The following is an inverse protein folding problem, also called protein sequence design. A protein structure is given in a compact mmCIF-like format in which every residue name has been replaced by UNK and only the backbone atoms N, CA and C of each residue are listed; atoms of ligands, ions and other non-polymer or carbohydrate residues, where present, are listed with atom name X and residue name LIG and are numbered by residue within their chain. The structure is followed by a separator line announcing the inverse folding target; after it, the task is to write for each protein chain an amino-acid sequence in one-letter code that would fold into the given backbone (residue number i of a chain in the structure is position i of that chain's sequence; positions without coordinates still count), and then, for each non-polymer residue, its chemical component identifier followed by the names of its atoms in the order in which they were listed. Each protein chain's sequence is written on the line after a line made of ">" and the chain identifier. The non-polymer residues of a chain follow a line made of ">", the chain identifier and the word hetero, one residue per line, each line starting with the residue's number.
data_IF_320919183269
#
_entry.id   IF_320919183269
#
_cell.length_a   1.000
_cell.length_b   1.000
_cell.length_c   1.000
_cell.angle_alpha   90.00
_cell.angle_beta   90.00
_cell.angle_gamma   90.00
#
_symmetry.space_group_name_H-M   'P 1'
#
loop_
_entity.id
_entity.type
_entity.pdbx_description
1 polymer ?
#
# COMPACT_ATOMS: atom_id res chain seq x y z
N UNK A 1 -33.94 9.35 -24.03
CA UNK A 1 -33.51 10.57 -24.56
C UNK A 1 -32.63 11.32 -22.98
N UNK A 2 -33.71 11.13 -21.85
CA UNK A 2 -33.19 11.84 -20.70
C UNK A 2 -32.29 10.62 -19.89
N UNK A 3 -32.47 9.36 -19.85
CA UNK A 3 -31.45 8.60 -19.46
C UNK A 3 -30.01 8.79 -19.57
N UNK A 4 -29.99 8.53 -21.13
CA UNK A 4 -28.81 8.83 -21.75
C UNK A 4 -28.24 10.58 -21.81
N UNK A 5 -28.57 11.43 -21.48
CA UNK A 5 -28.01 12.82 -21.16
C UNK A 5 -27.99 12.31 -19.71
N UNK A 6 -28.16 11.82 -18.84
CA UNK A 6 -27.84 11.36 -17.53
C UNK A 6 -26.82 10.57 -17.26
N UNK A 7 -26.67 9.68 -18.29
CA UNK A 7 -25.01 8.70 -18.33
C UNK A 7 -24.09 9.75 -18.51
N UNK A 8 -24.57 10.07 -19.77
CA UNK A 8 -23.32 11.31 -19.96
C UNK A 8 -23.12 11.99 -19.80
N UNK A 9 -23.67 12.49 -18.44
CA UNK A 9 -23.18 14.17 -17.59
C UNK A 9 -23.05 13.04 -16.58
N UNK A 10 -22.53 11.69 -15.96
CA UNK A 10 -21.88 10.92 -14.93
C UNK A 10 -20.97 11.08 -15.60
N UNK A 11 -20.49 9.95 -16.88
CA UNK A 11 -19.70 9.94 -17.63
C UNK A 11 -18.12 11.02 -17.70
N UNK A 12 -18.69 12.33 -17.46
CA UNK A 12 -18.09 13.40 -17.80
C UNK A 12 -17.98 13.86 -15.97
N UNK A 13 -18.68 13.83 -15.36
CA UNK A 13 -18.39 14.02 -13.64
C UNK A 13 -17.01 13.08 -13.01
N UNK A 14 -17.15 12.16 -13.37
CA UNK A 14 -16.32 10.99 -13.66
C UNK A 14 -14.98 11.34 -14.01
N UNK A 15 -15.32 11.30 -15.18
CA UNK A 15 -13.83 11.71 -16.05
C UNK A 15 -12.86 12.95 -15.09
N UNK A 16 -13.91 14.07 -14.74
CA UNK A 16 -13.22 15.19 -14.59
C UNK A 16 -12.70 15.17 -12.82
N UNK A 17 -13.35 13.82 -11.89
CA UNK A 17 -12.82 13.48 -10.94
C UNK A 17 -11.49 12.49 -11.08
N UNK A 18 -11.72 11.62 -12.17
CA UNK A 18 -10.39 11.25 -12.01
C UNK A 18 -9.11 11.92 -12.78
N UNK A 19 -9.23 12.74 -13.21
CA UNK A 19 -8.08 13.78 -13.52
C UNK A 19 -7.77 14.90 -12.69
N UNK A 20 -8.47 14.95 -12.05
CA UNK A 20 -8.42 16.05 -10.52
C UNK A 20 -7.80 14.84 -9.42
N UNK A 21 -7.97 13.67 -9.04
CA UNK A 21 -7.41 12.49 -8.56
C UNK A 21 -6.04 12.45 -8.83
N UNK A 22 -6.03 11.89 -10.44
CA UNK A 22 -4.25 12.09 -10.96
C UNK A 22 -3.52 13.39 -10.39
N UNK A 23 -4.06 14.04 -10.54
CA UNK A 23 -3.47 15.44 -10.79
C UNK A 23 -2.83 15.30 -9.41
N UNK A 24 -3.60 14.93 -7.99
CA UNK A 24 -3.22 15.13 -6.70
C UNK A 24 -2.12 14.12 -6.12
N UNK A 25 -2.54 12.71 -7.63
CA UNK A 25 -1.18 11.79 -7.46
C UNK A 25 0.24 12.57 -7.43
N UNK A 26 -0.02 12.67 -9.17
CA UNK A 26 0.89 13.57 -9.57
C UNK A 26 1.86 14.59 -8.80
N UNK A 27 1.24 15.16 -8.03
CA UNK A 27 2.02 16.30 -6.98
C UNK A 27 2.18 15.75 -5.87
N UNK A 28 1.50 14.79 -5.18
CA UNK A 28 2.02 13.78 -4.35
C UNK A 28 3.62 13.20 -4.79
N UNK A 29 3.62 12.90 -5.81
CA UNK A 29 4.72 11.99 -5.97
C UNK A 29 5.80 13.10 -6.40
N UNK A 30 5.42 14.27 -6.62
CA UNK A 30 6.55 15.35 -6.38
C UNK A 30 7.10 15.99 -5.30
N UNK A 31 5.89 16.17 -4.68
CA UNK A 31 6.08 16.49 -3.09
C UNK A 31 7.35 15.44 -2.48
N UNK A 32 6.99 14.15 -2.67
CA UNK A 32 7.40 12.57 -2.28
C UNK A 32 9.38 12.94 -2.51
N UNK A 33 9.31 13.19 -3.88
CA UNK A 33 10.91 13.30 -4.51
C UNK A 33 11.48 14.52 -4.52
N UNK A 34 10.89 15.44 -3.82
CA UNK A 34 11.54 16.97 -3.26
C UNK A 34 11.92 16.52 -2.00
N UNK A 35 11.51 15.71 -1.00
CA UNK A 35 11.82 15.22 0.55
C UNK A 35 10.62 16.35 1.10
N UNK A 36 9.35 17.01 0.71
CA UNK A 36 8.68 17.63 1.35
C UNK A 36 7.12 16.18 1.51
N UNK A 37 7.64 15.73 2.57
CA UNK A 37 6.86 14.49 3.12
C UNK A 37 5.03 14.83 3.66
N UNK A 38 5.37 16.05 4.58
CA UNK A 38 3.52 16.64 5.14
C UNK A 38 3.17 16.66 3.99
N UNK A 39 3.52 17.87 2.69
CA UNK A 39 2.80 18.33 1.45
C UNK A 39 2.15 17.11 0.74
N UNK A 40 3.15 15.96 0.39
CA UNK A 40 2.78 14.92 0.00
C UNK A 40 1.69 14.11 0.59
N UNK A 41 1.99 13.96 2.07
CA UNK A 41 0.68 13.78 2.53
C UNK A 41 -0.51 14.23 2.66
N UNK A 42 -0.49 15.77 2.31
CA UNK A 42 -1.92 16.32 1.87
C UNK A 42 -2.34 16.24 0.76
N UNK A 43 -1.55 16.16 -0.20
CA UNK A 43 -1.78 15.49 -1.55
C UNK A 43 -2.76 14.15 -1.58
N UNK A 44 -1.77 13.02 -1.14
CA UNK A 44 -2.12 11.73 -1.28
C UNK A 44 -3.92 11.74 -0.75
N UNK A 45 -4.07 12.30 0.55
CA UNK A 45 -5.42 12.22 1.09
C UNK A 45 -6.29 12.95 0.44
N UNK A 46 -6.12 14.11 -0.09
CA UNK A 46 -7.20 14.77 -1.08
C UNK A 46 -7.44 13.86 -1.88
N UNK A 47 -6.75 13.11 -2.36
CA UNK A 47 -7.19 11.71 -3.56
C UNK A 47 -8.15 10.94 -3.24
N UNK A 48 -8.33 10.68 -2.33
CA UNK A 48 -9.85 10.38 -1.46
C UNK A 48 -11.08 10.84 -1.65
N UNK A 49 -11.02 12.30 -1.78
CA UNK A 49 -12.19 12.34 -2.23
C UNK A 49 -12.87 13.03 -3.90
N UNK A 50 -12.00 12.19 -4.25
CA UNK A 50 -11.97 11.99 -6.10
C UNK A 50 -12.45 10.38 -6.12
N UNK A 51 -12.11 9.39 -5.74
CA UNK A 51 -11.77 8.20 -5.36
C UNK A 51 -13.22 7.41 -5.39
N UNK A 52 -13.74 6.55 -6.61
CA UNK A 52 -14.76 6.25 -7.14
C UNK A 52 -14.68 4.47 -7.04
N UNK A 53 -13.73 4.04 -6.59
CA UNK A 53 -13.52 2.53 -6.88
C UNK A 53 -12.75 2.32 -5.30
N UNK A 54 -13.06 1.03 -4.50
CA UNK A 54 -11.99 0.42 -3.96
C UNK A 54 -10.60 0.38 -4.08
N UNK A 55 -10.48 0.41 -5.77
CA UNK A 55 -8.76 0.55 -6.20
C UNK A 55 -8.06 1.39 -5.34
N UNK A 56 -8.49 2.82 -5.66
CA UNK A 56 -8.37 3.93 -5.40
C UNK A 56 -8.27 4.26 -4.31
N UNK A 57 -9.10 3.38 -3.40
CA UNK A 57 -8.80 4.04 -2.01
C UNK A 57 -7.68 2.79 -1.85
N UNK A 58 -6.90 2.00 -2.06
CA UNK A 58 -6.14 0.85 -1.52
C UNK A 58 -4.61 1.68 -2.00
N UNK A 59 -4.94 2.12 -3.10
CA UNK A 59 -3.79 3.16 -3.74
C UNK A 59 -3.48 3.70 -2.66
N UNK A 60 -4.08 4.75 -2.25
CA UNK A 60 -4.18 6.09 -2.00
C UNK A 60 -3.59 5.61 -0.67
N UNK A 61 -4.43 4.34 0.03
CA UNK A 61 -3.96 4.13 1.49
C UNK A 61 -2.23 3.78 1.32
N UNK A 62 -2.31 3.03 0.49
CA UNK A 62 -0.80 2.26 0.38
C UNK A 62 0.78 3.72 0.01
N UNK A 63 0.32 4.96 -0.64
CA UNK A 63 0.75 5.87 -0.78
C UNK A 63 1.00 6.74 1.02
N UNK A 64 -0.23 7.08 1.27
CA UNK A 64 -0.16 7.63 2.64
C UNK A 64 0.77 6.53 4.01
N UNK A 65 0.46 5.41 3.39
CA UNK A 65 1.44 4.52 4.36
C UNK A 65 3.04 4.59 4.45
N UNK A 66 3.73 4.76 2.90
CA UNK A 66 4.86 4.77 2.48
C UNK A 66 4.88 6.16 2.91
N UNK A 67 4.37 7.39 3.09
CA UNK A 67 4.94 9.00 3.30
C UNK A 67 4.49 8.80 5.02
N UNK A 68 3.73 8.08 5.58
CA UNK A 68 3.93 8.07 7.35
C UNK A 68 5.13 7.03 7.83
N UNK A 69 5.18 6.12 7.09
CA UNK A 69 6.41 5.37 7.64
C UNK A 69 7.75 6.00 7.75
N UNK A 70 7.94 6.88 6.77
CA UNK A 70 9.47 8.13 6.37
C UNK A 70 8.93 9.29 7.33
N UNK A 71 7.99 9.26 8.12
CA UNK A 71 7.66 10.47 8.81
C UNK A 71 8.04 9.97 10.45
N UNK A 72 7.82 8.20 10.77
CA UNK A 72 7.64 7.80 11.26
C UNK A 72 6.65 7.63 12.29
N UNK A 73 5.39 8.19 12.05
CA UNK A 73 4.03 8.05 12.26
C UNK A 73 3.32 6.53 12.28
N UNK A 74 4.19 6.00 12.97
CA UNK A 74 3.04 4.26 12.63
C UNK A 74 1.85 4.19 13.65
N UNK A 75 1.12 5.26 14.33
CA UNK A 75 -0.39 4.87 14.67
C UNK A 75 -1.04 5.57 13.37
N UNK A 76 -0.42 6.56 12.82
CA UNK A 76 -0.89 7.04 11.31
C UNK A 76 -1.46 5.85 10.53
N UNK A 77 -0.10 5.04 10.02
CA UNK A 77 0.32 3.87 9.13
C UNK A 77 -0.96 2.79 9.60
N UNK A 78 -0.90 2.59 10.34
CA UNK A 78 -2.05 1.50 11.37
C UNK A 78 -3.35 1.51 10.86
N UNK A 79 -3.58 2.97 10.89
CA UNK A 79 -5.23 3.51 10.86
C UNK A 79 -5.44 3.68 9.21
N UNK A 80 -4.77 3.50 8.83
CA UNK A 80 -4.48 3.34 6.76
C UNK A 80 -4.08 1.93 6.25
N UNK A 81 -3.16 1.01 7.05
CA UNK A 81 -3.24 -0.46 6.98
C UNK A 81 -4.70 -0.75 6.99
N UNK A 82 -5.52 -0.63 8.17
CA UNK A 82 -6.67 -1.49 8.84
C UNK A 82 -7.54 -0.65 7.53
N UNK A 83 -7.58 0.41 6.85
CA UNK A 83 -8.35 0.95 5.93
C UNK A 83 -8.58 0.33 4.76
N UNK A 84 -6.93 -0.04 3.95
CA UNK A 84 -6.84 -0.47 3.03
C UNK A 84 -6.83 -2.37 3.08
N UNK A 85 -6.74 -3.01 4.73
CA UNK A 85 -7.63 -4.41 4.55
C UNK A 85 -9.33 -4.52 4.41
N UNK A 86 -9.96 -3.38 4.91
CA UNK A 86 -11.39 -3.51 5.16
C UNK A 86 -11.76 -3.00 3.22
N UNK A 87 -10.87 -2.22 2.51
CA UNK A 87 -11.02 -2.06 0.81
C UNK A 87 -10.83 -3.55 0.13
N UNK A 88 -10.10 -4.11 0.55
CA UNK A 88 -9.75 -5.41 -0.17
C UNK A 88 -10.44 -6.31 -0.49
N UNK A 89 -11.09 -6.49 -1.70
CA UNK A 89 -11.84 -7.30 -2.52
C UNK A 89 -11.36 -8.84 -2.05
N UNK A 90 -12.45 -9.43 -1.91
CA UNK A 90 -12.45 -10.96 -1.59
C UNK A 90 -11.80 -11.61 -2.93
N UNK A 91 -11.30 -12.66 -3.66
CA UNK A 91 -10.01 -12.73 -3.30
C UNK A 91 -9.16 -11.60 -2.86
N UNK A 92 -8.44 -11.80 -2.04
CA UNK A 92 -7.27 -10.47 -1.72
C UNK A 92 -6.38 -10.37 -2.74
N UNK A 93 -5.65 -9.64 -3.08
CA UNK A 93 -4.64 -9.53 -3.79
C UNK A 93 -3.44 -10.15 -3.05
N UNK A 94 -2.57 -11.19 -3.53
CA UNK A 94 -1.49 -11.68 -2.82
C UNK A 94 -0.48 -10.21 -2.36
N UNK A 95 -0.07 -9.28 -3.23
CA UNK A 95 1.48 -8.39 -3.75
C UNK A 95 0.22 -7.72 -2.39
N UNK A 96 -0.56 -6.86 -2.19
CA UNK A 96 -1.31 -5.49 -1.58
C UNK A 96 -1.33 -6.19 -0.28
N UNK A 97 -1.82 -7.85 0.15
CA UNK A 97 -1.86 -8.37 1.70
C UNK A 97 -0.52 -8.65 2.11
N UNK A 98 0.27 -8.88 1.29
CA UNK A 98 2.33 -8.85 1.53
C UNK A 98 2.51 -7.50 1.67
N UNK A 99 2.23 -6.73 1.30
CA UNK A 99 2.64 -4.94 1.56
C UNK A 99 2.26 -4.52 2.50
N UNK A 100 0.90 -4.92 3.16
CA UNK A 100 0.16 -4.35 4.52
C UNK A 100 1.06 -5.15 5.22
N UNK A 101 1.38 -6.50 5.28
CA UNK A 101 1.68 -7.31 6.80
C UNK A 101 3.46 -6.68 6.97
N UNK A 102 4.07 -6.47 5.56
CA UNK A 102 5.67 -5.74 6.30
C UNK A 102 5.29 -4.78 6.26
N UNK A 103 4.16 -3.56 6.52
CA UNK A 103 4.33 -2.79 7.65
C UNK A 103 3.89 -2.56 8.82
N UNK A 104 2.83 -3.43 8.94
CA UNK A 104 2.39 -4.22 10.49
C UNK A 104 3.39 -4.89 11.10
N UNK A 105 4.63 -5.47 10.47
CA UNK A 105 5.74 -6.26 11.25
C UNK A 105 6.35 -4.79 11.51
N UNK A 106 6.72 -3.69 11.10
CA UNK A 106 7.55 -2.99 11.12
C UNK A 106 6.98 -1.91 12.20
N UNK A 107 5.93 -1.78 12.23
CA UNK A 107 5.01 -0.89 12.94
C UNK A 107 5.30 -1.88 14.69
N UNK A 108 4.64 -2.80 14.57
CA UNK A 108 5.07 -3.68 15.67
C UNK A 108 6.76 -4.04 15.90
N UNK A 109 7.66 -3.88 15.69
CA UNK A 109 8.79 -3.70 15.62
C UNK A 109 9.41 -2.61 16.87
N UNK A 110 8.65 -1.22 15.81
CA UNK A 110 9.02 0.24 16.59
C UNK A 110 8.34 0.18 18.13
N UNK A 111 7.42 -0.23 18.07
CA UNK A 111 6.40 -0.87 19.28
C UNK A 111 6.90 -1.47 20.23
N UNK A 112 8.21 -2.63 20.06
CA UNK A 112 8.84 -3.68 20.83
C UNK A 112 8.18 -4.40 21.01
N UNK A 113 7.10 -5.48 20.35
CA UNK A 113 6.35 -6.18 19.59
C UNK A 113 7.08 -7.28 19.16
N UNK A 114 7.58 -7.73 19.27
CA UNK A 114 8.76 -8.30 18.72
C UNK A 114 8.46 -9.64 18.03
N UNK A 115 7.88 -10.41 18.95
CA UNK A 115 6.91 -12.02 18.98
C UNK A 115 5.92 -11.41 17.74
N UNK A 116 5.39 -10.23 17.90
CA UNK A 116 4.25 -9.99 17.20
C UNK A 116 4.61 -9.19 15.57
N UNK A 117 5.21 -8.98 15.61
CA UNK A 117 5.97 -8.64 14.18
C UNK A 117 7.21 -9.44 13.79
N UNK A 118 7.76 -10.55 14.48
CA UNK A 118 8.29 -11.82 14.02
C UNK A 118 6.97 -12.86 13.60
N UNK A 119 5.80 -13.04 13.95
CA UNK A 119 5.32 -14.02 13.16
C UNK A 119 4.42 -13.13 11.90
N UNK A 120 4.34 -11.60 11.85
CA UNK A 120 3.55 -11.29 10.73
C UNK A 120 4.82 -11.45 9.42
N UNK A 121 5.94 -11.18 9.53
CA UNK A 121 7.12 -10.93 8.66
C UNK A 121 7.34 -12.47 8.00
N UNK A 122 7.10 -13.69 8.91
CA UNK A 122 7.25 -14.89 8.69
C UNK A 122 6.52 -15.35 8.18
N UNK A 123 4.81 -15.21 8.69
CA UNK A 123 3.87 -15.54 7.60
C UNK A 123 3.65 -14.85 6.44
N UNK A 124 4.90 -14.31 5.29
CA UNK A 124 4.73 -13.97 4.45
C UNK A 124 5.28 -15.51 3.85
N UNK A 125 4.65 -16.12 3.66
CA UNK A 125 3.99 -17.70 2.45
C UNK A 125 5.13 -17.41 1.23
N UNK A 126 6.40 -17.12 1.38
CA UNK A 126 7.18 -17.48 0.27
C UNK A 126 6.22 -19.15 -0.14
N UNK A 127 5.31 -18.47 -1.28
CA UNK A 127 4.60 -19.51 -1.37
C UNK A 127 6.14 -20.76 -2.25
N UNK A 128 6.61 -21.35 -2.19
CA UNK A 128 7.60 -22.17 -2.27
C UNK A 128 6.85 -23.07 -3.73
N UNK A 129 6.49 -23.01 -4.75
CA UNK A 129 5.62 -23.86 -5.67
C UNK A 129 6.75 -25.11 -5.66
N UNK A 130 5.95 -25.84 -5.49
CA UNK A 130 6.23 -27.44 -5.48
C UNK A 130 6.05 -27.81 -6.50
N UNK A 131 7.16 -27.84 -7.37
CA UNK A 131 7.73 -28.29 -8.55
C UNK A 131 9.45 -28.33 -8.61
N UNK A 132 9.94 -29.68 -8.40
CA UNK A 132 11.47 -30.06 -8.53
C UNK A 132 12.41 -29.33 -8.18
N UNK A 133 12.62 -29.63 -6.61
CA UNK A 133 14.22 -29.31 -6.14
C UNK A 133 14.87 -28.15 -6.33
N UNK A 134 14.39 -27.04 -7.29
CA UNK A 134 14.87 -25.26 -6.17
C UNK A 134 13.54 -24.75 -5.71
N UNK A 135 14.07 -23.80 -4.59
CA UNK A 135 13.05 -22.80 -4.42
C UNK A 135 12.31 -21.94 -5.16
N UNK A 136 11.97 -22.02 -5.87
CA UNK A 136 11.48 -21.16 -6.94
C UNK A 136 10.60 -20.16 -6.18
N UNK A 137 11.20 -18.56 -5.09
CA UNK A 137 10.50 -17.96 -5.27
C UNK A 137 9.89 -17.30 -6.32
N UNK A 138 8.44 -17.49 -6.46
CA UNK A 138 7.49 -17.50 -7.56
C UNK A 138 7.44 -15.87 -7.54
N UNK A 139 8.57 -15.24 -8.23
CA UNK A 139 8.35 -13.56 -8.59
C UNK A 139 6.95 -13.21 -7.82
N UNK A 140 7.38 -12.78 -6.31
CA UNK A 140 6.71 -11.27 -6.60
C UNK A 140 7.93 -10.37 -7.56
N UNK A 141 7.60 -9.73 -8.67
CA UNK A 141 8.40 -9.10 -9.27
C UNK A 141 8.75 -7.99 -8.98
N UNK A 142 10.20 -7.50 -8.85
CA UNK A 142 11.06 -6.85 -7.57
C UNK A 142 10.47 -5.96 -7.62
N UNK A 143 9.23 -5.17 -8.88
CA UNK A 143 9.04 -4.45 -9.68
C UNK A 143 7.34 -4.19 -8.88
N UNK A 144 6.68 -5.32 -8.30
CA UNK A 144 5.78 -5.07 -7.92
C UNK A 144 5.81 -5.03 -6.34
N UNK A 145 6.75 -4.86 -5.86
CA UNK A 145 7.31 -4.51 -4.73
C UNK A 145 8.04 -3.29 -4.62
N UNK A 146 7.43 -1.69 -5.42
CA UNK A 146 7.86 -0.85 -4.95
C UNK A 146 7.79 -0.15 -3.55
N UNK A 147 7.51 -0.93 -2.35
CA UNK A 147 8.04 -1.24 -1.07
C UNK A 147 9.06 -1.36 -0.98
N UNK A 148 10.78 -1.59 -1.46
CA UNK A 148 11.75 -1.75 -1.18
C UNK A 148 12.31 -0.64 -1.10
N UNK A 149 11.27 0.52 -1.01
CA UNK A 149 11.96 1.48 -0.70
C UNK A 149 11.74 2.21 0.89
N UNK A 150 10.99 1.23 1.40
CA UNK A 150 10.39 0.63 3.09
C UNK A 150 11.10 0.17 3.56
N UNK A 151 11.23 -1.24 2.91
CA UNK A 151 11.67 -2.10 3.40
C UNK A 151 12.44 -3.28 2.13
N UNK A 152 13.60 -3.64 2.56
CA UNK A 152 14.67 -4.45 1.62
C UNK A 152 13.81 -6.04 2.12
N UNK A 153 13.74 -6.51 0.73
CA UNK A 153 13.07 -8.05 1.03
C UNK A 153 14.29 -9.18 2.52
N UNK A 154 15.40 -8.36 1.65
CA UNK A 154 16.72 -8.70 2.65
C UNK A 154 16.42 -8.96 4.17
N UNK A 155 15.87 -7.22 4.56
CA UNK A 155 15.61 -7.31 5.59
C UNK A 155 14.54 -7.88 6.10
N UNK A 156 13.53 -8.27 5.61
CA UNK A 156 12.25 -8.76 6.21
C UNK A 156 12.50 -10.21 6.75
N UNK A 157 13.29 -10.64 5.45
CA UNK A 157 13.98 -11.99 6.17
C UNK A 157 15.08 -11.93 7.26
N UNK A 158 15.86 -10.89 7.50
CA UNK A 158 16.50 -10.96 8.53
C UNK A 158 15.92 -10.30 9.98
N UNK A 159 15.10 -9.77 10.08
CA UNK A 159 14.37 -9.28 11.40
C UNK A 159 13.20 -10.21 11.34
N UNK A 160 12.90 -10.61 10.45
CA UNK A 160 11.67 -12.06 10.64
C UNK A 160 12.68 -13.05 11.38
N UNK A 161 13.64 -13.72 11.45
CA UNK A 161 14.63 -14.38 11.61
C UNK A 161 14.83 -13.88 13.29
N UNK A 162 15.38 -12.50 13.53
CA UNK A 162 15.67 -11.76 14.44
C UNK A 162 15.39 -12.48 15.54
N UNK A 163 13.19 -12.18 15.07
CA UNK A 163 12.28 -12.03 16.14
C UNK A 163 11.48 -13.31 16.62
N UNK A 164 11.98 -14.29 15.42
CA UNK A 164 11.40 -15.72 15.75
C UNK A 164 11.95 -16.64 16.94
#
# INVERSE_FOLDING_TARGET
>A
FERLEVELCQHKLNSIKEKVRMGHNDLGQHHLATGNLHEALKCFIRTRDYGTTSKHAIEMSLHVIKVGVLLGNYSHVMNYVSKAEQALETPPDPSITAKLRVVTGLSQLEGGKYKAAGLKLTQMKVEVGKDNNQPVIKNIHPDDLNFSEVMAPQDVATYGGLCA
#
